data_IF_310788833959
#
_entry.id   IF_310788833959
#
_cell.length_a   1.000
_cell.length_b   1.000
_cell.length_c   1.000
_cell.angle_alpha   90.00
_cell.angle_beta   90.00
_cell.angle_gamma   90.00
#
_symmetry.space_group_name_H-M   'P 1'
#
loop_
_entity.id
_entity.type
_entity.pdbx_description
1 polymer ?
#
# COMPACT_ATOMS: atom_id res chain seq x y z
N UNK A 1 6.04 3.07 -7.48
CA UNK A 1 5.01 3.89 -7.82
C UNK A 1 3.95 3.13 -6.69
N UNK A 2 2.50 3.83 -6.47
CA UNK A 2 1.70 3.13 -5.35
C UNK A 2 2.38 3.17 -4.43
N UNK A 3 2.29 2.41 -3.19
CA UNK A 3 2.87 2.24 -1.61
C UNK A 3 4.42 2.15 -1.88
N UNK A 4 5.42 1.42 -2.74
CA UNK A 4 6.47 1.67 -2.96
C UNK A 4 7.27 2.84 -2.89
N UNK A 5 6.39 3.97 -3.41
CA UNK A 5 7.27 4.93 -2.89
C UNK A 5 6.99 5.38 -0.78
N UNK A 6 5.90 4.67 -0.42
CA UNK A 6 6.45 4.53 0.86
C UNK A 6 7.51 3.93 1.14
N UNK A 7 7.52 2.49 1.01
CA UNK A 7 8.66 1.71 1.28
C UNK A 7 10.00 2.28 0.77
N UNK A 8 10.36 2.86 -0.22
CA UNK A 8 11.46 3.27 -0.48
C UNK A 8 11.74 4.52 0.38
N UNK A 9 10.75 5.05 0.75
CA UNK A 9 11.63 6.38 1.87
C UNK A 9 11.68 5.40 3.27
N UNK A 10 10.63 4.62 3.75
CA UNK A 10 11.17 3.73 4.93
C UNK A 10 12.67 3.55 4.65
N UNK A 11 13.17 2.34 3.55
CA UNK A 11 14.63 2.31 3.51
C UNK A 11 15.34 2.78 3.53
N UNK A 12 15.35 4.39 2.92
CA UNK A 12 16.05 5.60 3.48
C UNK A 12 16.34 5.86 4.29
N UNK A 13 15.31 5.95 5.45
CA UNK A 13 15.26 6.04 6.87
C UNK A 13 15.77 5.28 7.78
N UNK A 14 15.85 3.83 7.03
CA UNK A 14 16.89 2.36 7.87
C UNK A 14 17.64 2.71 7.58
N UNK A 15 18.50 3.48 6.19
CA UNK A 15 19.69 3.47 5.98
C UNK A 15 20.29 4.43 6.39
N UNK A 16 19.98 5.69 6.89
CA UNK A 16 20.61 7.00 7.13
C UNK A 16 20.42 6.63 8.83
N UNK A 17 18.94 6.50 9.42
CA UNK A 17 19.37 6.03 10.97
C UNK A 17 19.29 5.22 11.91
N UNK A 18 18.94 4.26 10.80
CA UNK A 18 18.74 2.50 11.27
C UNK A 18 17.79 2.30 12.22
N UNK A 19 17.70 1.75 13.31
CA UNK A 19 16.48 1.11 14.06
C UNK A 19 17.16 1.39 15.50
N UNK A 20 16.63 2.37 16.39
CA UNK A 20 17.21 2.49 17.51
C UNK A 20 16.62 1.08 18.22
N UNK A 21 15.35 0.52 18.53
CA UNK A 21 14.86 -0.28 18.56
C UNK A 21 15.28 -1.65 18.83
N UNK A 22 16.02 -2.18 17.52
CA UNK A 22 16.67 -3.38 16.80
C UNK A 22 18.09 -3.14 17.77
N UNK A 23 18.76 -2.20 17.57
CA UNK A 23 19.58 -1.60 18.54
C UNK A 23 19.90 -2.19 19.79
N UNK A 24 18.66 -1.96 20.23
CA UNK A 24 18.31 -2.18 21.77
C UNK A 24 18.19 -3.94 22.28
N UNK A 25 17.75 -4.26 21.21
CA UNK A 25 17.02 -5.47 21.04
C UNK A 25 17.74 -6.42 21.04
N UNK A 26 19.08 -6.29 20.00
CA UNK A 26 19.88 -7.39 19.67
C UNK A 26 20.67 -7.61 20.51
N UNK A 27 21.11 -8.92 20.90
CA UNK A 27 21.74 -9.18 22.07
C UNK A 27 22.73 -10.46 21.47
N UNK A 28 22.90 -9.55 20.00
CA UNK A 28 24.03 -10.81 19.23
C UNK A 28 24.13 -10.28 17.81
N UNK A 29 24.42 -10.85 16.39
CA UNK A 29 24.36 -9.91 15.36
C UNK A 29 22.92 -9.54 14.75
N UNK A 30 23.22 -8.12 14.69
CA UNK A 30 22.13 -7.91 14.28
C UNK A 30 21.88 -7.32 12.41
N UNK A 31 21.07 -7.16 11.77
CA UNK A 31 20.89 -6.51 10.13
C UNK A 31 21.53 -5.42 10.30
N UNK A 32 22.63 -5.00 9.46
CA UNK A 32 23.52 -4.09 9.00
C UNK A 32 22.24 -3.06 9.05
N UNK A 33 21.46 -3.58 7.98
CA UNK A 33 20.25 -2.10 7.81
C UNK A 33 19.89 -1.74 9.14
N UNK A 34 19.49 -2.05 10.23
CA UNK A 34 19.43 -1.20 10.98
C UNK A 34 20.59 -0.51 11.92
N UNK A 35 21.91 -0.65 11.63
CA UNK A 35 22.63 -0.20 12.46
C UNK A 35 22.91 1.32 11.27
N UNK A 36 22.29 1.75 10.39
CA UNK A 36 22.46 2.38 9.56
C UNK A 36 23.87 2.27 8.73
N UNK A 37 23.52 2.31 7.95
CA UNK A 37 24.89 2.65 6.69
C UNK A 37 25.01 3.35 5.60
N UNK A 38 24.09 4.72 6.26
CA UNK A 38 24.57 6.29 5.41
C UNK A 38 23.89 5.87 4.12
N UNK A 39 24.37 7.02 3.22
CA UNK A 39 24.02 7.44 2.21
C UNK A 39 24.02 6.43 1.26
N UNK A 40 23.55 5.52 0.80
CA UNK A 40 23.27 4.98 -0.43
C UNK A 40 22.21 5.03 -1.62
N UNK A 41 21.05 6.24 -1.69
CA UNK A 41 20.31 6.15 -2.25
C UNK A 41 20.68 7.74 -2.96
N UNK A 42 20.54 8.28 -4.36
CA UNK A 42 20.83 9.31 -4.91
C UNK A 42 19.57 9.75 -5.06
N UNK A 43 18.71 8.90 -5.57
CA UNK A 43 17.47 9.96 -6.20
C UNK A 43 16.17 8.77 -5.47
N UNK A 44 14.31 9.82 -5.14
CA UNK A 44 14.05 9.18 -5.22
C UNK A 44 12.65 9.55 -6.07
N UNK A 45 12.24 8.58 -6.98
CA UNK A 45 11.29 8.99 -7.80
C UNK A 45 10.24 8.33 -7.31
N UNK A 46 8.46 8.61 -6.97
CA UNK A 46 7.75 8.50 -6.98
C UNK A 46 6.53 8.50 -7.89
N UNK A 47 5.46 7.51 -7.89
CA UNK A 47 4.57 7.77 -9.16
C UNK A 47 3.01 7.59 -7.95
N UNK A 48 2.53 8.51 -8.34
CA UNK A 48 0.49 7.68 -7.50
C UNK A 48 1.09 7.16 -6.21
N UNK A 49 1.66 7.98 -5.23
CA UNK A 49 1.92 7.28 -4.01
C UNK A 49 1.25 7.79 -2.96
N UNK A 50 0.56 7.09 -2.21
CA UNK A 50 0.28 7.59 -0.78
C UNK A 50 0.72 8.10 0.42
N UNK A 51 1.38 9.53 -0.11
CA UNK A 51 2.86 10.07 1.10
C UNK A 51 2.05 9.93 2.11
N UNK A 52 0.73 10.30 2.40
CA UNK A 52 -0.33 11.11 3.09
C UNK A 52 -1.34 9.95 3.27
N UNK A 53 -1.20 8.44 2.86
CA UNK A 53 -2.26 7.60 3.23
C UNK A 53 -3.30 7.74 1.77
N UNK A 54 -4.48 7.10 1.69
CA UNK A 54 -5.34 6.71 0.81
C UNK A 54 -6.51 7.09 1.37
N UNK A 55 -7.37 7.92 1.31
CA UNK A 55 -9.14 7.52 1.95
C UNK A 55 -9.60 6.56 1.52
N UNK A 56 -9.68 6.06 0.98
CA UNK A 56 -9.91 4.35 -0.08
C UNK A 56 -10.07 3.63 1.45
N UNK A 57 -8.95 3.01 2.11
CA UNK A 57 -8.60 2.10 3.07
C UNK A 57 -9.17 2.86 4.26
N UNK A 58 -8.83 3.94 4.75
CA UNK A 58 -10.01 4.52 5.84
C UNK A 58 -11.61 4.36 5.84
N UNK A 59 -12.24 4.38 4.91
CA UNK A 59 -13.43 3.95 4.26
C UNK A 59 -13.70 2.73 4.20
N UNK A 60 -12.74 1.47 3.72
CA UNK A 60 -13.18 0.47 3.89
C UNK A 60 -13.37 -0.41 5.07
N UNK A 61 -14.00 -1.26 5.58
CA UNK A 61 -14.03 -2.05 6.34
C UNK A 61 -12.79 -3.82 6.05
N UNK A 62 -13.07 -4.77 6.66
CA UNK A 62 -12.26 -5.78 6.36
C UNK A 62 -13.40 -6.31 5.03
N UNK A 63 -13.98 -6.52 5.11
CA UNK A 63 -14.61 -6.99 4.13
C UNK A 63 -14.75 -6.31 2.62
N UNK A 64 -14.70 -4.96 3.23
CA UNK A 64 -14.59 -3.81 1.92
C UNK A 64 -12.53 -4.06 1.18
N UNK A 65 -12.10 -4.53 2.12
CA UNK A 65 -10.55 -4.70 1.87
C UNK A 65 -10.34 -5.84 0.92
N UNK A 66 -11.01 -7.01 1.17
CA UNK A 66 -10.91 -8.14 0.89
C UNK A 66 -11.61 -7.92 -0.75
N UNK A 67 -12.70 -7.62 -0.86
CA UNK A 67 -13.11 -7.25 -2.03
C UNK A 67 -12.70 -6.28 -3.25
N UNK A 68 -11.84 -5.61 -2.40
CA UNK A 68 -10.89 -4.50 -3.58
C UNK A 68 -9.82 -5.61 -3.60
N UNK A 69 -8.89 -6.64 -2.94
CA UNK A 69 -8.06 -7.22 -3.42
C UNK A 69 -8.37 -7.97 -4.61
N UNK A 70 -9.93 -8.82 -4.46
CA UNK A 70 -10.74 -9.58 -5.18
C UNK A 70 -11.13 -9.23 -6.69
N UNK A 71 -11.56 -7.87 -6.35
CA UNK A 71 -11.65 -7.00 -7.49
C UNK A 71 -10.41 -6.57 -8.33
N UNK A 72 -9.34 -6.23 -7.90
CA UNK A 72 -7.98 -6.16 -8.21
C UNK A 72 -7.06 -7.17 -9.20
N UNK A 73 -7.36 -8.73 -8.75
CA UNK A 73 -7.25 -9.82 -8.72
C UNK A 73 -8.11 -10.14 -10.16
N UNK A 74 -9.23 -10.09 -10.29
CA UNK A 74 -10.24 -10.50 -11.49
C UNK A 74 -10.26 -9.49 -12.35
N UNK A 75 -9.76 -7.95 -11.78
CA UNK A 75 -9.56 -7.44 -13.17
C UNK A 75 -8.34 -7.58 -14.31
N UNK A 76 -6.91 -7.63 -13.21
CA UNK A 76 -5.48 -7.98 -13.92
C UNK A 76 -5.99 -9.27 -14.69
N UNK A 77 -6.57 -10.27 -13.86
CA UNK A 77 -6.87 -11.74 -14.32
C UNK A 77 -7.50 -11.58 -16.06
N UNK A 78 -8.48 -10.96 -16.04
CA UNK A 78 -8.80 -10.72 -17.29
C UNK A 78 -8.36 -9.86 -18.70
N UNK A 79 -7.33 -8.77 -17.98
CA UNK A 79 -6.30 -8.35 -19.00
C UNK A 79 -5.00 -8.64 -19.20
N UNK A 80 -4.83 -9.76 -18.25
CA UNK A 80 -3.60 -10.21 -18.68
C UNK A 80 -3.09 -11.56 -19.00
N UNK A 81 -1.53 -11.80 -19.52
CA UNK A 81 -1.17 -13.30 -19.78
C UNK A 81 -0.50 -13.76 -18.50
N UNK A 82 -0.30 -14.94 -19.12
CA UNK A 82 0.22 -15.93 -17.67
C UNK A 82 0.86 -15.23 -16.99
N UNK A 83 1.15 -14.44 -16.87
CA UNK A 83 2.84 -13.47 -15.96
C UNK A 83 1.78 -13.33 -14.91
N UNK A 84 0.68 -12.13 -14.83
CA UNK A 84 -0.05 -11.69 -13.53
C UNK A 84 -1.17 -13.12 -12.64
N UNK A 85 -1.06 -14.03 -13.34
CA UNK A 85 -2.20 -14.77 -12.69
C UNK A 85 -0.76 -15.61 -11.91
N UNK A 86 1.11 -15.65 -12.61
CA UNK A 86 2.02 -15.86 -11.28
C UNK A 86 2.71 -15.17 -10.55
N UNK A 87 2.30 -13.77 -10.57
CA UNK A 87 2.35 -12.78 -9.89
C UNK A 87 1.50 -13.23 -8.55
N UNK A 88 0.13 -13.57 -8.41
CA UNK A 88 -0.62 -14.29 -7.67
C UNK A 88 -0.27 -15.41 -6.81
N UNK A 89 0.16 -16.09 -7.52
CA UNK A 89 1.10 -17.53 -6.73
C UNK A 89 1.43 -17.17 -4.91
N UNK A 90 2.19 -16.38 -5.17
CA UNK A 90 2.85 -15.95 -3.84
C UNK A 90 2.79 -14.70 -3.72
N UNK A 91 1.96 -14.56 -2.11
CA UNK A 91 1.90 -12.51 -1.86
C UNK A 91 3.59 -12.58 -0.72
N UNK A 92 4.11 -13.35 -0.82
CA UNK A 92 5.43 -13.35 0.36
C UNK A 92 5.15 -13.08 1.84
N UNK A 93 3.70 -13.73 2.36
CA UNK A 93 3.50 -13.95 3.30
C UNK A 93 4.09 -14.95 4.81
N UNK A 94 5.74 -15.15 4.09
CA UNK A 94 5.85 -16.46 4.89
C UNK A 94 6.00 -15.85 6.48
N UNK A 95 6.62 -14.85 7.03
CA UNK A 95 6.73 -14.31 7.74
C UNK A 95 5.68 -14.25 9.06
N UNK A 96 4.45 -14.57 8.36
CA UNK A 96 3.07 -14.59 9.23
C UNK A 96 2.73 -16.26 9.03
N UNK A 97 3.81 -17.17 8.45
CA UNK A 97 3.77 -18.43 8.15
C UNK A 97 2.67 -18.87 7.36
N UNK A 98 2.73 -18.23 6.36
CA UNK A 98 1.52 -18.01 4.82
C UNK A 98 2.40 -17.92 3.64
N UNK A 99 2.63 -19.50 3.00
CA UNK A 99 3.03 -19.86 2.18
C UNK A 99 2.22 -20.42 1.24
N UNK A 100 2.62 -20.22 -0.05
CA UNK A 100 1.64 -21.34 -0.82
C UNK A 100 2.20 -22.69 -0.80
N UNK A 101 1.29 -23.57 -0.92
CA UNK A 101 2.01 -25.25 -1.32
C UNK A 101 1.76 -25.80 -2.12
N UNK A 102 3.04 -27.04 -2.68
CA UNK A 102 2.70 -27.53 -3.45
C UNK A 102 1.67 -28.00 -3.85
N UNK A 103 0.83 -27.88 -5.24
CA UNK A 103 -0.33 -28.49 -5.44
C UNK A 103 -1.57 -27.83 -5.27
N UNK A 104 -1.67 -26.34 -4.31
CA UNK A 104 -2.69 -25.98 -3.58
C UNK A 104 -3.22 -25.36 -5.04
N UNK A 105 -4.89 -24.96 -5.11
CA UNK A 105 -5.21 -24.00 -5.50
C UNK A 105 -5.06 -22.32 -5.34
N UNK A 106 -5.04 -21.76 -6.09
CA UNK A 106 -5.12 -19.88 -5.85
C UNK A 106 -6.35 -19.58 -4.83
N UNK A 107 -7.44 -20.30 -5.24
CA UNK A 107 -8.61 -20.26 -3.92
C UNK A 107 -8.51 -20.64 -3.00
N UNK A 108 -7.54 -21.45 -2.83
CA UNK A 108 -7.29 -22.05 -1.52
C UNK A 108 -6.38 -21.47 -0.40
N UNK A 109 -5.00 -20.91 -1.56
CA UNK A 109 -4.65 -20.18 -0.60
C UNK A 109 -4.83 -18.74 -0.24
N UNK A 110 -5.55 -17.97 -1.08
CA UNK A 110 -6.35 -16.94 -0.78
C UNK A 110 -7.11 -16.98 0.50
N UNK A 111 -7.97 -18.12 0.26
CA UNK A 111 -8.76 -18.53 1.46
C UNK A 111 -7.91 -18.33 3.17
N UNK A 112 -6.76 -19.60 3.04
CA UNK A 112 -5.88 -19.12 3.95
C UNK A 112 -4.79 -17.31 4.39
N UNK A 113 -5.00 -16.93 3.35
CA UNK A 113 -4.46 -15.67 3.75
C UNK A 113 -5.73 -14.81 4.23
N UNK A 114 -6.92 -14.90 3.86
CA UNK A 114 -7.71 -14.06 4.46
C UNK A 114 -8.17 -14.59 5.83
N UNK A 115 -7.96 -15.57 6.01
CA UNK A 115 -8.13 -16.65 7.68
C UNK A 115 -6.89 -16.37 8.20
N UNK A 116 -6.16 -15.33 8.31
CA UNK A 116 -4.75 -15.12 8.81
C UNK A 116 -4.76 -13.87 9.55
N UNK A 117 -3.98 -14.11 10.65
CA UNK A 117 -3.66 -13.01 11.52
C UNK A 117 -2.93 -11.96 11.00
N UNK A 118 -2.24 -11.72 9.68
CA UNK A 118 -2.27 -10.79 9.18
C UNK A 118 -3.19 -10.05 8.40
N UNK A 119 -4.60 -10.61 8.36
CA UNK A 119 -5.55 -9.30 7.96
C UNK A 119 -6.78 -9.38 9.04
N UNK A 120 -6.02 -9.18 10.54
CA UNK A 120 -7.02 -9.18 11.37
C UNK A 120 -6.59 -7.52 12.07
N UNK A 121 -8.28 -6.63 11.95
CA UNK A 121 -8.17 -4.87 12.07
C UNK A 121 -7.16 -4.50 12.95
N UNK A 122 -6.53 -5.39 13.75
CA UNK A 122 -5.73 -5.31 15.10
C UNK A 122 -4.49 -5.25 14.66
N UNK A 123 -4.43 -5.30 13.32
CA UNK A 123 -2.60 -5.73 12.78
C UNK A 123 -2.28 -4.60 12.61
N UNK A 124 -1.36 -3.59 12.68
CA UNK A 124 -0.62 -2.37 12.47
C UNK A 124 0.41 -2.82 10.97
N UNK A 125 1.01 -4.60 10.94
CA UNK A 125 2.32 -4.76 9.91
C UNK A 125 1.29 -5.40 9.00
N UNK A 126 1.14 -4.53 7.65
CA UNK A 126 0.17 -5.01 6.78
C UNK A 126 0.21 -3.66 6.29
N UNK A 127 0.18 -4.25 4.70
CA UNK A 127 0.58 -2.81 3.73
C UNK A 127 -1.17 -2.25 3.86
N UNK A 128 -2.32 -2.72 4.42
CA UNK A 128 -3.54 -1.68 4.42
C UNK A 128 -3.01 -0.81 5.49
N UNK A 129 -2.64 -1.07 6.88
CA UNK A 129 -2.10 -0.13 7.60
C UNK A 129 -1.70 0.97 7.52
N UNK A 130 -0.55 0.59 6.89
CA UNK A 130 0.25 1.82 5.75
C UNK A 130 0.11 2.30 5.09
N UNK A 131 -1.13 1.79 4.57
CA UNK A 131 -1.95 2.55 3.04
C UNK A 131 -2.88 3.79 3.54
N UNK A 132 -3.54 3.71 5.43
CA UNK A 132 -4.39 4.50 6.16
C UNK A 132 -3.59 5.87 6.25
N UNK A 133 -4.48 7.21 6.53
CA UNK A 133 -3.93 8.20 6.78
C UNK A 133 -3.28 8.47 8.05
N UNK A 134 -3.56 7.72 9.39
CA UNK A 134 -2.96 7.21 10.51
C UNK A 134 -0.98 6.56 10.23
N UNK A 135 -1.49 5.44 9.84
CA UNK A 135 -0.43 4.50 9.52
C UNK A 135 0.84 4.98 8.89
N UNK A 136 0.47 6.33 7.29
CA UNK A 136 1.44 7.38 6.46
C UNK A 136 1.93 8.04 7.18
N UNK A 137 0.97 8.48 8.57
CA UNK A 137 1.75 9.82 9.41
C UNK A 137 2.39 9.13 10.41
N UNK A 138 1.99 8.06 10.83
CA UNK A 138 3.35 7.07 11.72
C UNK A 138 4.66 7.29 10.84
N UNK A 139 4.99 6.41 9.70
CA UNK A 139 5.62 6.68 8.98
C UNK A 139 6.33 8.14 8.43
N UNK A 140 5.54 9.03 8.48
CA UNK A 140 6.13 10.50 8.27
C UNK A 140 6.88 11.04 9.42
N UNK A 141 6.27 10.79 10.70
CA UNK A 141 6.62 10.73 12.21
C UNK A 141 8.04 9.94 12.31
N UNK A 142 8.55 9.06 11.23
CA UNK A 142 9.85 7.78 12.38
C UNK A 142 10.73 8.45 12.10
N UNK A 143 11.06 9.34 10.61
CA UNK A 143 12.10 9.97 10.85
C UNK A 143 12.42 10.97 9.84
N UNK A 144 13.51 11.64 9.22
CA UNK A 144 13.43 12.74 8.45
C UNK A 144 12.46 12.68 7.09
N UNK A 145 11.79 13.87 6.76
CA UNK A 145 11.15 14.17 5.42
C UNK A 145 11.88 14.18 4.55
N UNK A 146 13.17 14.29 4.34
CA UNK A 146 13.89 14.25 3.20
C UNK A 146 15.45 14.65 3.71
N UNK A 147 16.55 13.76 3.35
CA UNK A 147 17.89 13.73 3.49
C UNK A 147 18.29 14.48 2.49
N UNK A 148 19.60 15.58 2.76
CA UNK A 148 20.22 16.29 1.81
C UNK A 148 21.10 16.10 0.70
N UNK A 149 21.08 14.76 0.81
CA UNK A 149 22.28 13.90 -0.15
C UNK A 149 21.01 13.16 -1.07
N UNK A 150 19.78 13.01 -1.27
CA UNK A 150 18.88 12.46 -1.62
C UNK A 150 18.14 13.40 -2.70
N UNK A 151 18.09 13.44 -3.96
CA UNK A 151 16.91 13.89 -4.92
C UNK A 151 15.53 13.71 -4.29
N UNK A 152 14.30 14.32 -4.64
CA UNK A 152 13.14 13.33 -4.61
C UNK A 152 12.51 13.95 -5.62
N UNK A 153 11.62 12.99 -6.40
CA UNK A 153 10.60 13.69 -7.50
C UNK A 153 9.38 12.89 -7.54
N UNK A 154 8.65 13.54 -7.40
CA UNK A 154 6.75 13.10 -6.87
C UNK A 154 5.80 13.05 -8.58
N UNK A 155 5.13 12.02 -8.64
CA UNK A 155 4.44 12.30 -9.98
C UNK A 155 2.94 11.72 -9.43
N UNK A 156 2.37 13.03 -9.25
CA UNK A 156 0.62 13.28 -9.01
C UNK A 156 -0.06 12.97 -10.13
N UNK A 157 -1.30 11.87 -9.46
CA UNK A 157 -2.38 11.41 -10.94
C UNK A 157 -3.36 11.93 -10.74
N UNK A 158 -4.12 12.29 -11.52
CA UNK A 158 -5.70 12.28 -11.47
C UNK A 158 -6.34 11.80 -12.22
N UNK A 159 -7.88 11.27 -12.13
CA UNK A 159 -8.47 10.87 -13.42
C UNK A 159 -10.19 10.90 -12.60
N UNK A 160 -10.66 11.72 -12.54
CA UNK A 160 -11.54 12.36 -11.89
C UNK A 160 -11.85 13.70 -12.44
N UNK A 161 -13.20 13.86 -12.65
CA UNK A 161 -13.56 15.42 -12.81
C UNK A 161 -14.95 15.74 -11.88
N UNK A 162 -14.90 17.47 -11.25
CA UNK A 162 -16.07 17.55 -10.18
C UNK A 162 -16.87 17.88 -10.76
N UNK A 163 -17.88 17.19 -10.02
CA UNK A 163 -19.50 17.18 -10.44
C UNK A 163 -20.25 17.73 -9.10
N UNK A 164 -20.82 18.63 -9.94
CA UNK A 164 -21.87 19.25 -8.68
C UNK A 164 -23.17 18.42 -9.00
N UNK A 165 -23.00 17.76 -7.20
CA UNK A 165 -24.34 17.20 -6.82
C UNK A 165 -25.36 18.07 -6.43
N UNK A 166 -26.45 17.72 -6.62
CA UNK A 166 -27.87 18.35 -6.10
C UNK A 166 -28.35 17.36 -5.33
N UNK A 167 -28.08 16.98 -4.65
CA UNK A 167 -29.32 15.23 -3.45
C UNK A 167 -29.84 16.38 -2.55
N UNK A 168 -30.72 15.72 -2.36
CA UNK A 168 -31.98 16.33 -1.40
C UNK A 168 -31.20 16.46 -0.04
N UNK A 169 -29.71 16.67 0.16
CA UNK A 169 -29.86 16.90 1.84
C UNK A 169 -28.54 17.46 2.18
N UNK A 170 -27.69 18.04 0.61
CA UNK A 170 -27.15 19.51 0.95
C UNK A 170 -26.25 19.52 -0.96
N UNK A 171 -26.22 20.37 -1.46
CA UNK A 171 -25.39 20.87 -2.98
C UNK A 171 -23.68 20.85 -2.52
N UNK A 172 -23.15 19.78 -2.99
CA UNK A 172 -21.74 19.70 -2.75
C UNK A 172 -21.02 19.54 -3.76
N UNK A 173 -19.92 19.70 -3.95
CA UNK A 173 -19.11 19.25 -4.89
C UNK A 173 -17.91 18.05 -4.93
N UNK A 174 -18.19 16.93 -5.89
CA UNK A 174 -17.63 15.36 -5.23
C UNK A 174 -16.89 15.37 -6.71
N UNK A 175 -16.03 14.16 -6.76
CA UNK A 175 -14.84 13.85 -7.63
C UNK A 175 -15.78 12.84 -8.06
N UNK A 176 -16.30 12.69 -9.52
CA UNK A 176 -16.66 11.31 -10.21
C UNK A 176 -15.53 10.77 -11.11
N UNK A 177 -15.59 9.25 -11.69
CA UNK A 177 -14.48 8.90 -12.32
C UNK A 177 -15.26 9.11 -13.75
N UNK A 178 -13.46 9.41 -14.69
CA UNK A 178 -13.65 10.17 -15.78
C UNK A 178 -14.09 8.90 -16.77
N UNK A 179 -14.47 8.72 -17.91
CA UNK A 179 -14.93 7.87 -18.98
C UNK A 179 -14.05 6.79 -19.18
N UNK A 180 -12.65 7.22 -19.52
CA UNK A 180 -11.83 6.48 -19.56
C UNK A 180 -10.79 6.24 -18.79
N UNK A 181 -11.20 6.07 -17.40
CA UNK A 181 -10.78 5.28 -16.13
C UNK A 181 -10.74 4.29 -16.42
N UNK A 182 -10.33 3.09 -16.03
CA UNK A 182 -10.01 1.74 -16.12
C UNK A 182 -11.18 1.25 -15.03
N UNK A 183 -12.29 0.61 -15.61
CA UNK A 183 -13.67 0.39 -15.14
C UNK A 183 -13.65 -0.20 -13.95
N UNK A 184 -12.61 -0.69 -13.53
CA UNK A 184 -12.52 -1.27 -11.86
C UNK A 184 -12.20 -0.12 -11.09
N UNK A 185 -11.85 0.47 -11.16
CA UNK A 185 -11.55 1.82 -10.21
C UNK A 185 -12.80 3.00 -10.11
N UNK A 186 -13.66 2.62 -11.05
CA UNK A 186 -14.80 3.32 -10.90
C UNK A 186 -15.94 3.50 -9.26
N UNK A 187 -16.01 2.08 -8.78
CA UNK A 187 -16.48 2.50 -7.80
C UNK A 187 -15.93 2.61 -6.45
N UNK A 188 -14.43 2.46 -6.68
CA UNK A 188 -13.32 3.22 -5.92
C UNK A 188 -13.00 4.84 -5.97
N UNK A 189 -13.09 4.92 -7.11
CA UNK A 189 -12.95 6.69 -7.38
C UNK A 189 -14.42 7.77 -6.94
N UNK A 190 -15.52 7.14 -6.93
CA UNK A 190 -16.83 7.12 -6.38
C UNK A 190 -16.67 7.62 -5.36
N UNK A 191 -16.21 6.20 -4.49
CA UNK A 191 -16.27 6.50 -3.00
C UNK A 191 -15.30 7.50 -1.98
N UNK A 192 -14.16 7.73 -2.57
CA UNK A 192 -12.82 8.68 -2.21
C UNK A 192 -13.75 9.58 -2.52
N UNK A 193 -14.55 10.13 -4.12
CA UNK A 193 -14.79 11.23 -4.00
C UNK A 193 -15.85 11.52 -3.86
N UNK A 194 -16.79 11.28 -3.43
CA UNK A 194 -18.29 11.81 -2.79
C UNK A 194 -17.89 11.71 -1.27
#
# INVERSE_FOLDING_TARGET
>A
HSMGGNTIRLLEILLQEGDPEEKVAASGDTSPLFTGQGNWIKSITTFSTPHDGTPLVDLLDNLGLVNLIEDIIVGFAAVSSVSFINFLYDFDLDHWGISYQQGESFSDYWSRVKSSNAFNDNNEDFAFYDLTTEGCRKLNNRGRQAYPNTYYFGYATEQTYPFWSVGFFNPEWIQLPELDMWFIFHPSAALIGG
#
